data_IF_429055004379
#
_entry.id   IF_429055004379
#
_cell.length_a   1.000
_cell.length_b   1.000
_cell.length_c   1.000
_cell.angle_alpha   90.00
_cell.angle_beta   90.00
_cell.angle_gamma   90.00
#
_symmetry.space_group_name_H-M   'P 1'
#
loop_
_entity.id
_entity.type
_entity.pdbx_description
1 polymer ?
#
# COMPACT_ATOMS: atom_id res chain seq x y z
N UNK A 1 9.47 14.83 21.28
CA UNK A 1 8.68 14.16 20.50
C UNK A 1 8.57 16.12 19.96
N UNK A 2 9.32 16.45 18.68
CA UNK A 2 9.40 17.48 18.16
C UNK A 2 7.79 17.59 16.99
N UNK A 3 7.12 18.57 17.10
CA UNK A 3 6.11 18.98 16.58
C UNK A 3 5.92 18.34 14.82
N UNK A 4 7.25 18.79 14.51
CA UNK A 4 7.37 18.37 12.98
C UNK A 4 7.50 16.97 12.73
N UNK A 5 8.12 16.34 13.80
CA UNK A 5 7.92 14.22 13.57
C UNK A 5 6.75 13.75 13.86
N UNK A 6 5.77 14.71 14.61
CA UNK A 6 4.66 13.84 14.76
C UNK A 6 3.61 14.17 13.72
N UNK A 7 4.11 15.55 12.96
CA UNK A 7 2.88 15.68 11.37
C UNK A 7 3.81 14.57 10.34
N UNK A 8 5.23 14.48 10.18
CA UNK A 8 5.53 13.14 9.03
C UNK A 8 4.98 12.25 9.76
N UNK A 9 5.15 11.25 10.90
CA UNK A 9 4.51 10.22 11.23
C UNK A 9 2.91 10.29 11.23
N UNK A 10 2.78 11.39 11.30
CA UNK A 10 0.56 11.51 10.32
C UNK A 10 0.87 11.64 9.46
N UNK A 11 1.54 12.13 8.59
CA UNK A 11 1.51 11.67 6.60
C UNK A 11 1.91 10.61 6.14
N UNK A 12 2.84 9.76 7.06
CA UNK A 12 2.96 8.22 6.54
C UNK A 12 1.63 7.53 6.89
N UNK A 13 1.29 7.87 7.95
CA UNK A 13 -0.44 7.55 8.43
C UNK A 13 -1.22 7.16 7.83
N UNK A 14 -1.52 8.18 7.20
CA UNK A 14 -2.83 8.80 6.40
C UNK A 14 -2.07 8.04 4.80
N UNK A 15 -1.39 8.60 3.98
CA UNK A 15 -0.96 7.75 3.17
C UNK A 15 -1.24 6.08 2.68
N UNK A 16 -0.69 5.76 3.79
CA UNK A 16 -0.54 4.23 4.26
C UNK A 16 -1.85 3.71 4.17
N UNK A 17 -2.46 4.63 5.51
CA UNK A 17 -4.32 3.88 5.47
C UNK A 17 -5.16 3.83 4.04
N UNK A 18 -5.03 5.24 3.73
CA UNK A 18 -5.31 5.51 2.17
C UNK A 18 -5.07 4.07 1.23
N UNK A 19 -3.75 3.73 1.18
CA UNK A 19 -3.29 2.80 0.23
C UNK A 19 -3.82 1.52 0.87
N UNK A 20 -4.38 0.77 2.24
CA UNK A 20 -4.66 0.00 2.54
C UNK A 20 -6.25 -0.25 2.43
N UNK A 21 -6.88 0.86 2.32
CA UNK A 21 -8.17 1.34 2.17
C UNK A 21 -8.35 0.92 0.76
N UNK A 22 -7.70 1.18 -0.33
CA UNK A 22 -8.08 1.11 -1.62
C UNK A 22 -7.12 -0.56 -1.87
N UNK A 23 -6.35 -1.39 -1.27
CA UNK A 23 -6.16 -2.70 -1.56
C UNK A 23 -6.81 -3.50 -0.98
N UNK A 24 -7.99 -2.76 0.04
CA UNK A 24 -9.15 -3.76 0.73
C UNK A 24 -10.29 -4.00 -0.10
N UNK A 25 -10.60 -2.37 -0.81
CA UNK A 25 -11.33 -2.53 -1.74
C UNK A 25 -11.13 -3.46 -3.29
N UNK A 26 -10.24 -2.66 -3.90
CA UNK A 26 -9.98 -3.66 -4.45
C UNK A 26 -10.35 -5.51 -4.63
N UNK A 27 -9.65 -6.05 -3.29
CA UNK A 27 -10.13 -7.29 -2.56
C UNK A 27 -11.04 -7.79 -3.16
N UNK A 28 -12.08 -6.57 -2.29
CA UNK A 28 -13.72 -7.07 -2.79
C UNK A 28 -14.48 -6.96 -3.79
N UNK A 29 -13.53 -6.28 -4.60
CA UNK A 29 -13.70 -6.25 -5.92
C UNK A 29 -13.76 -7.30 -6.82
N UNK A 30 -12.90 -8.19 -6.47
CA UNK A 30 -12.32 -9.34 -6.71
C UNK A 30 -13.77 -10.73 -6.11
N UNK A 31 -14.19 -10.69 -5.49
CA UNK A 31 -15.71 -11.21 -4.66
C UNK A 31 -16.65 -11.36 -5.77
N UNK A 32 -16.43 -10.24 -6.99
CA UNK A 32 -17.58 -10.67 -8.15
C UNK A 32 -16.87 -10.86 -9.49
N UNK A 33 -16.24 -10.84 -9.43
CA UNK A 33 -15.26 -11.27 -10.17
C UNK A 33 -14.74 -9.38 -11.28
N UNK A 34 -14.96 -8.43 -10.81
CA UNK A 34 -14.84 -7.03 -11.49
C UNK A 34 -12.76 -6.86 -11.04
N UNK A 35 -12.41 -7.71 -11.67
CA UNK A 35 -11.16 -7.37 -12.26
C UNK A 35 -11.09 -6.03 -12.45
N UNK A 36 -11.19 -5.23 -13.49
CA UNK A 36 -11.12 -3.66 -14.15
C UNK A 36 -10.95 -2.68 -13.08
N UNK A 37 -12.04 -3.17 -12.46
CA UNK A 37 -12.16 -2.31 -10.99
C UNK A 37 -10.82 -2.78 -9.93
N UNK A 38 -11.02 -3.91 -9.79
CA UNK A 38 -9.77 -4.19 -8.91
C UNK A 38 -8.38 -3.74 -9.46
N UNK A 39 -7.73 -4.09 -10.09
CA UNK A 39 -6.52 -3.14 -10.94
C UNK A 39 -6.93 -1.23 -11.05
N UNK A 40 -7.54 -0.74 -11.14
CA UNK A 40 -7.77 0.80 -11.00
C UNK A 40 -7.63 1.19 -9.49
N UNK A 41 -8.26 0.38 -8.48
CA UNK A 41 -8.16 0.06 -6.91
C UNK A 41 -6.66 0.50 -6.60
N UNK A 42 -6.42 -1.11 -7.30
CA UNK A 42 -4.40 -1.33 -6.62
C UNK A 42 -3.72 0.04 -7.55
N UNK A 43 -3.93 0.56 -8.57
CA UNK A 43 -3.06 1.44 -8.97
C UNK A 43 -3.21 2.53 -8.06
N UNK A 44 -4.43 3.00 -7.70
CA UNK A 44 -4.61 4.02 -6.49
C UNK A 44 -3.77 4.05 -5.45
N UNK A 45 -3.97 2.67 -5.16
CA UNK A 45 -3.32 1.89 -3.72
C UNK A 45 -2.30 2.69 -3.92
N UNK A 46 -1.18 1.96 -5.12
CA UNK A 46 0.54 2.15 -5.26
C UNK A 46 0.72 3.70 -5.19
N UNK A 47 -0.36 4.32 -5.99
CA UNK A 47 0.14 6.28 -5.83
C UNK A 47 0.10 6.27 -4.37
N UNK A 48 -0.78 5.83 -3.33
CA UNK A 48 -0.98 6.31 -2.20
C UNK A 48 0.01 5.81 -1.52
N UNK A 49 0.58 4.32 -1.51
CA UNK A 49 1.60 3.94 -0.85
C UNK A 49 3.05 4.38 -1.54
N UNK A 50 3.46 4.88 -2.64
CA UNK A 50 4.38 5.39 -2.99
C UNK A 50 4.52 6.75 -2.34
N UNK A 51 4.08 7.68 -2.15
CA UNK A 51 3.52 8.90 -0.92
C UNK A 51 3.83 8.45 -0.09
N UNK A 52 3.26 7.88 0.69
CA UNK A 52 3.89 7.34 2.09
C UNK A 52 5.35 6.77 1.72
N UNK A 53 5.70 6.07 1.31
CA UNK A 53 7.38 5.57 1.06
C UNK A 53 8.18 6.61 0.71
N UNK A 54 8.02 7.83 -0.05
CA UNK A 54 8.96 9.11 -0.21
C UNK A 54 9.32 9.24 1.61
N UNK A 55 8.25 9.61 2.06
CA UNK A 55 8.32 10.44 3.39
C UNK A 55 9.24 9.45 4.49
N UNK A 56 9.09 8.05 4.38
CA UNK A 56 9.45 7.07 5.23
C UNK A 56 11.40 6.88 4.18
N UNK A 57 11.15 7.60 3.24
CA UNK A 57 12.66 7.44 2.23
C UNK A 57 13.33 8.77 3.09
N UNK A 58 12.82 9.76 3.36
CA UNK A 58 13.57 11.08 3.51
C UNK A 58 14.02 11.09 4.98
N UNK A 59 13.02 10.35 5.90
CA UNK A 59 13.26 9.89 7.08
C UNK A 59 14.98 9.05 7.30
N UNK A 60 15.03 8.42 6.49
CA UNK A 60 15.67 7.45 6.73
C UNK A 60 17.25 7.82 6.12
N UNK A 61 16.82 8.88 4.92
CA UNK A 61 18.13 9.32 4.12
C UNK A 61 18.51 11.04 5.30
N UNK A 62 17.57 11.49 5.87
CA UNK A 62 18.13 12.18 7.05
C UNK A 62 19.14 11.34 7.98
N UNK A 63 18.97 10.30 8.75
CA UNK A 63 19.45 9.79 9.71
C UNK A 63 20.73 9.39 9.33
N UNK A 64 20.72 8.80 7.85
CA UNK A 64 22.02 8.84 7.09
C UNK A 64 23.33 9.55 6.75
N UNK A 65 22.38 10.97 7.00
CA UNK A 65 23.43 12.34 6.75
C UNK A 65 23.73 12.59 8.38
N UNK A 66 23.38 12.15 9.38
CA UNK A 66 23.70 12.18 10.78
C UNK A 66 22.98 12.82 11.25
N UNK A 67 21.64 13.12 10.54
CA UNK A 67 20.45 14.14 11.73
C UNK A 67 20.08 12.81 12.79
N UNK A 68 20.32 13.60 14.49
CA UNK A 68 19.56 13.11 14.89
C UNK A 68 18.14 13.26 14.81
N UNK A 69 17.27 11.57 14.46
CA UNK A 69 16.08 11.11 14.90
C UNK A 69 15.71 11.16 16.13
N UNK A 70 15.29 11.66 16.92
CA UNK A 70 14.50 11.37 18.18
C UNK A 70 13.34 10.46 18.19
N UNK A 71 13.79 8.91 19.47
CA UNK A 71 13.14 7.90 18.91
C UNK A 71 11.59 8.34 19.44
N UNK A 72 10.53 7.58 18.53
CA UNK A 72 9.46 8.04 19.02
C UNK A 72 8.81 7.01 18.35
N UNK A 73 7.43 6.27 19.36
CA UNK A 73 6.28 5.02 19.32
C UNK A 73 6.23 5.70 18.01
N UNK A 74 4.98 6.79 18.12
CA UNK A 74 4.38 6.92 16.91
C UNK A 74 5.06 6.81 15.35
N UNK A 75 6.02 7.14 15.33
CA UNK A 75 7.06 7.46 14.04
C UNK A 75 7.18 5.58 13.84
N UNK A 76 7.41 4.62 14.62
CA UNK A 76 7.84 3.37 14.60
C UNK A 76 6.00 2.66 14.16
N UNK A 77 5.45 3.29 14.96
CA UNK A 77 4.16 2.87 14.40
C UNK A 77 3.97 3.53 12.54
N UNK A 78 4.28 4.15 12.29
CA UNK A 78 4.06 4.95 11.24
C UNK A 78 4.66 4.16 10.13
N UNK A 79 6.37 3.39 10.19
CA UNK A 79 6.95 2.90 9.82
C UNK A 79 5.92 1.44 9.86
N UNK A 80 5.73 1.14 10.36
CA UNK A 80 5.22 -0.44 10.47
C UNK A 80 3.77 -0.33 9.84
N UNK A 81 2.99 0.27 9.82
CA UNK A 81 1.64 0.97 8.84
C UNK A 81 2.18 0.72 7.69
N UNK A 82 3.00 1.09 6.97
CA UNK A 82 3.38 1.75 5.80
C UNK A 82 4.34 0.27 5.24
N UNK A 83 4.73 -0.47 5.95
CA UNK A 83 5.68 -1.71 5.79
C UNK A 83 4.77 -2.57 5.75
N UNK A 84 3.47 -2.73 6.43
CA UNK A 84 2.52 -3.55 5.99
C UNK A 84 1.55 -3.03 5.35
N UNK A 85 1.15 -1.68 4.78
CA UNK A 85 0.28 -1.81 4.04
C UNK A 85 1.10 -2.34 2.35
N UNK A 86 2.02 -1.84 2.48
CA UNK A 86 2.85 -2.40 0.98
C UNK A 86 3.29 -3.50 0.74
N UNK A 87 3.06 -4.28 1.80
CA UNK A 87 3.76 -6.12 1.84
C UNK A 87 1.76 -6.27 1.51
N UNK A 88 0.76 -5.76 1.86
CA UNK A 88 -0.47 -6.10 1.54
C UNK A 88 -0.97 -5.58 0.48
N UNK A 89 -0.54 -4.81 -0.24
CA UNK A 89 -0.92 -4.50 -1.96
C UNK A 89 0.13 -5.30 -2.68
N UNK A 90 1.22 -5.68 -2.41
CA UNK A 90 1.74 -6.42 -3.24
C UNK A 90 1.28 -8.01 -3.39
N UNK A 91 0.49 -8.60 -2.25
CA UNK A 91 -0.36 -9.74 -2.07
C UNK A 91 -1.43 -9.49 -2.99
N UNK A 92 -1.75 -8.20 -2.56
CA UNK A 92 -3.61 -8.12 -3.66
C UNK A 92 -2.80 -7.96 -5.20
N UNK A 93 -2.07 -7.46 -5.81
CA UNK A 93 -1.51 -6.89 -7.40
C UNK A 93 -1.48 -8.75 -7.69
N UNK A 94 -0.44 -9.07 -6.78
CA UNK A 94 -0.33 -11.38 -7.21
C UNK A 94 -1.78 -11.74 -7.30
N UNK A 95 -2.47 -11.42 -6.50
CA UNK A 95 -4.17 -12.18 -6.53
C UNK A 95 -4.86 -11.70 -7.77
N UNK A 96 -4.96 -10.51 -8.25
CA UNK A 96 -5.73 -9.82 -8.97
C UNK A 96 -5.34 -10.49 -10.41
N UNK A 97 -4.13 -10.75 -10.91
CA UNK A 97 -3.01 -11.44 -11.88
C UNK A 97 -3.47 -13.06 -11.98
N UNK A 98 -3.60 -13.54 -10.57
CA UNK A 98 -4.22 -15.11 -10.27
C UNK A 98 -5.39 -15.00 -11.15
N UNK A 99 -6.80 -14.16 -10.35
CA UNK A 99 -7.60 -14.86 -10.61
C UNK A 99 -7.79 -13.91 -12.33
N UNK A 100 -7.69 -12.91 -13.24
CA UNK A 100 -7.05 -12.96 -14.51
C UNK A 100 -6.77 -14.45 -15.58
N UNK A 101 -5.66 -14.86 -14.57
CA UNK A 101 -5.30 -16.49 -15.22
C UNK A 101 -6.49 -17.13 -15.23
N UNK A 102 -7.29 -17.09 -13.99
CA UNK A 102 -8.12 -18.07 -13.86
C UNK A 102 -9.39 -18.02 -14.83
N UNK A 103 -9.97 -16.65 -14.86
CA UNK A 103 -10.90 -16.40 -15.70
C UNK A 103 -10.60 -16.86 -16.94
N UNK A 104 -9.71 -16.37 -17.69
CA UNK A 104 -9.16 -16.92 -19.05
C UNK A 104 -9.36 -18.18 -19.29
N UNK A 105 -9.22 -19.17 -18.22
CA UNK A 105 -8.84 -20.65 -18.26
C UNK A 105 -10.31 -21.23 -18.32
N UNK A 106 -10.84 -20.32 -17.62
CA UNK A 106 -12.66 -20.48 -17.43
C UNK A 106 -13.56 -20.34 -18.75
N UNK A 107 -13.14 -19.46 -19.51
CA UNK A 107 -13.33 -18.57 -20.64
C UNK A 107 -13.42 -19.49 -22.03
N UNK A 108 -12.11 -20.32 -21.77
CA UNK A 108 -11.67 -21.41 -22.94
C UNK A 108 -12.30 -22.75 -22.65
N UNK A 109 -12.66 -22.91 -21.33
CA UNK A 109 -13.24 -24.27 -21.35
C UNK A 109 -14.80 -23.75 -21.44
N UNK A 110 -15.76 -22.62 -21.28
CA UNK A 110 -16.95 -23.10 -21.52
C UNK A 110 -17.01 -22.66 -22.73
N UNK A 111 -16.20 -21.79 -23.64
CA UNK A 111 -15.96 -21.66 -25.25
C UNK A 111 -16.01 -22.83 -26.30
N UNK A 112 -15.92 -23.81 -25.46
CA UNK A 112 -15.43 -25.46 -26.20
C UNK A 112 -17.14 -26.32 -26.23
#
# INVERSE_FOLDING_TARGET
MNLEHAQTAMKIILHAGDAREKTMDALKALDTFDIENAKELLKQANEAIVQAHQVQTDALQAESRGEELEYSILFSHAQDTCMCASSELNVAMHLVDLFEVIDKRFKKLENK
#
